data_IF_604529280468
#
_entry.id   IF_604529280468
#
_cell.length_a   1.000
_cell.length_b   1.000
_cell.length_c   1.000
_cell.angle_alpha   90.00
_cell.angle_beta   90.00
_cell.angle_gamma   90.00
#
_symmetry.space_group_name_H-M   'P 1'
#
loop_
_entity.id
_entity.type
_entity.pdbx_description
1 polymer ?
#
# COMPACT_ATOMS: atom_id res chain seq x y z
N UNK A 1 -17.95 -24.64 8.25
CA UNK A 1 -19.73 -24.29 8.60
C UNK A 1 -20.51 -26.10 8.25
N UNK A 2 -20.85 -26.69 9.62
CA UNK A 2 -22.07 -27.61 9.12
C UNK A 2 -23.40 -27.22 8.85
N UNK A 3 -23.44 -25.72 8.97
CA UNK A 3 -24.44 -24.80 9.20
C UNK A 3 -25.10 -24.14 10.45
N UNK A 4 -24.80 -24.82 11.43
CA UNK A 4 -25.08 -24.24 12.49
C UNK A 4 -23.94 -23.73 13.54
N UNK A 5 -22.80 -24.34 13.33
CA UNK A 5 -21.37 -23.92 14.08
C UNK A 5 -20.22 -23.59 12.92
N UNK A 6 -19.26 -22.64 13.73
CA UNK A 6 -18.14 -22.84 12.64
C UNK A 6 -17.07 -23.24 13.37
N UNK A 7 -16.06 -23.54 12.32
CA UNK A 7 -15.12 -24.58 13.28
C UNK A 7 -13.89 -24.59 12.20
N UNK A 8 -12.87 -23.83 12.64
CA UNK A 8 -11.51 -22.81 11.65
C UNK A 8 -10.79 -24.50 11.43
N UNK A 9 -9.95 -24.39 9.91
CA UNK A 9 -9.57 -25.67 10.20
C UNK A 9 -8.35 -24.94 9.19
N UNK A 10 -7.06 -25.49 9.53
CA UNK A 10 -5.80 -25.33 9.29
C UNK A 10 -5.07 -26.29 7.98
N UNK A 11 -4.50 -25.94 7.35
CA UNK A 11 -3.59 -26.12 6.16
C UNK A 11 -1.97 -26.40 6.75
N UNK A 12 -1.80 -27.55 7.21
CA UNK A 12 -0.23 -27.35 7.49
C UNK A 12 1.03 -27.23 6.31
N UNK A 13 0.14 -28.26 5.25
CA UNK A 13 1.14 -27.77 3.95
C UNK A 13 0.09 -27.63 2.49
N UNK A 14 0.24 -27.26 2.10
CA UNK A 14 -0.44 -26.70 0.49
C UNK A 14 -1.02 -28.10 0.23
N UNK A 15 -2.16 -28.51 0.13
CA UNK A 15 -3.12 -29.63 -0.21
C UNK A 15 -3.36 -29.52 -1.60
N UNK A 16 -2.78 -30.27 -2.49
CA UNK A 16 -3.14 -30.48 -3.85
C UNK A 16 -4.70 -30.98 -4.40
N UNK A 17 -5.37 -31.36 -3.33
CA UNK A 17 -7.04 -32.44 -3.43
C UNK A 17 -7.37 -30.87 -4.04
N UNK A 18 -7.40 -29.42 -4.11
CA UNK A 18 -7.39 -28.08 -4.44
C UNK A 18 -7.02 -28.01 -5.72
N UNK A 19 -7.86 -27.44 -6.66
CA UNK A 19 -7.37 -27.33 -7.61
C UNK A 19 -6.50 -26.10 -8.77
N UNK A 20 -6.58 -25.20 -7.21
CA UNK A 20 -6.94 -23.89 -6.98
C UNK A 20 -7.46 -23.15 -5.67
N UNK A 21 -7.34 -21.64 -5.67
CA UNK A 21 -7.95 -20.92 -4.58
C UNK A 21 -9.91 -21.59 -4.56
N UNK A 22 -9.66 -22.19 -3.31
CA UNK A 22 -11.00 -22.43 -3.06
C UNK A 22 -11.96 -21.36 -3.52
N UNK A 23 -13.58 -21.72 -3.59
CA UNK A 23 -14.20 -20.66 -4.29
C UNK A 23 -15.29 -20.30 -2.79
N UNK A 24 -15.65 -19.51 -2.74
CA UNK A 24 -16.67 -19.33 -1.29
C UNK A 24 -17.92 -20.54 -1.47
N UNK A 25 -18.05 -21.27 -0.04
CA UNK A 25 -19.19 -21.85 -0.36
C UNK A 25 -18.90 -23.02 -1.19
N UNK A 26 -17.49 -23.78 -1.15
CA UNK A 26 -17.45 -24.67 -1.48
C UNK A 26 -17.38 -26.14 -0.61
N UNK A 27 -18.14 -27.02 -0.86
CA UNK A 27 -18.15 -28.21 0.13
C UNK A 27 -17.03 -29.21 0.20
N UNK A 28 -16.42 -29.45 1.18
CA UNK A 28 -15.68 -30.40 1.41
C UNK A 28 -15.96 -31.42 2.72
N UNK A 29 -15.89 -32.96 2.23
CA UNK A 29 -16.27 -34.09 3.25
C UNK A 29 -14.91 -34.05 4.18
N UNK A 30 -15.06 -34.36 5.45
CA UNK A 30 -14.08 -34.35 6.02
C UNK A 30 -14.35 -35.92 6.93
N UNK A 31 -12.96 -36.56 6.61
CA UNK A 31 -13.25 -37.69 6.64
C UNK A 31 -13.25 -38.13 8.35
N UNK A 32 -13.52 -39.45 8.44
CA UNK A 32 -13.38 -40.06 10.20
C UNK A 32 -11.95 -40.06 10.50
N UNK A 33 -11.72 -40.16 11.45
CA UNK A 33 -9.62 -39.50 11.94
C UNK A 33 -9.26 -38.72 12.04
N UNK A 34 -9.93 -37.60 10.95
CA UNK A 34 -9.30 -36.29 11.01
C UNK A 34 -9.03 -35.80 12.66
N UNK A 35 -7.53 -34.92 12.89
CA UNK A 35 -7.50 -34.56 13.69
C UNK A 35 -8.26 -33.54 13.91
N UNK A 36 -8.22 -32.89 15.18
CA UNK A 36 -8.51 -31.83 15.92
C UNK A 36 -7.80 -31.25 16.98
N UNK A 37 -6.98 -30.03 16.93
CA UNK A 37 -6.34 -29.32 18.36
C UNK A 37 -6.68 -28.31 18.23
N UNK A 38 -6.97 -27.61 19.15
CA UNK A 38 -7.26 -26.16 20.11
C UNK A 38 -8.65 -25.85 19.05
N UNK A 39 -9.65 -26.61 18.47
CA UNK A 39 -10.77 -26.46 18.42
C UNK A 39 -11.03 -25.87 16.97
N UNK A 40 -9.40 -26.67 16.29
CA UNK A 40 -9.26 -26.57 14.87
C UNK A 40 -9.71 -27.90 14.07
N UNK A 41 -9.63 -28.14 13.06
CA UNK A 41 -9.43 -28.96 12.30
C UNK A 41 -7.84 -28.92 11.67
N UNK A 42 -7.15 -29.91 11.53
CA UNK A 42 -6.27 -29.92 11.33
C UNK A 42 -6.33 -30.86 9.39
N UNK A 43 -6.45 -30.21 8.29
CA UNK A 43 -6.41 -30.53 7.22
C UNK A 43 -5.35 -31.23 6.40
N UNK A 44 -5.45 -32.63 6.03
CA UNK A 44 -4.24 -33.06 5.27
C UNK A 44 -4.82 -33.63 4.34
N UNK A 45 -4.32 -34.30 3.03
CA UNK A 45 -4.40 -34.50 1.78
C UNK A 45 -5.96 -35.73 1.99
N UNK A 46 -5.16 -37.12 2.85
CA UNK A 46 -6.22 -38.14 2.87
C UNK A 46 -7.14 -37.73 3.71
N UNK A 47 -7.40 -36.74 5.01
CA UNK A 47 -8.45 -36.60 5.33
C UNK A 47 -9.85 -35.70 4.62
N UNK A 48 -9.13 -35.46 3.58
CA UNK A 48 -10.40 -34.06 3.24
C UNK A 48 -10.81 -33.92 1.42
N UNK A 49 -11.80 -34.33 1.35
CA UNK A 49 -12.44 -34.45 -0.41
C UNK A 49 -13.13 -33.43 -0.91
N UNK A 50 -12.93 -32.64 -1.92
CA UNK A 50 -13.33 -31.40 -2.33
C UNK A 50 -14.58 -32.07 -3.21
N UNK A 51 -15.67 -31.81 -3.00
CA UNK A 51 -17.51 -32.34 -3.51
C UNK A 51 -17.29 -31.07 -4.43
N UNK A 52 -16.62 -29.69 -4.30
CA UNK A 52 -17.34 -28.75 -5.24
C UNK A 52 -18.23 -28.16 -4.49
N UNK A 53 -18.64 -27.83 -6.02
CA UNK A 53 -20.58 -26.29 -5.29
C UNK A 53 -19.56 -24.80 -5.00
N UNK A 54 -20.68 -24.08 -5.49
CA UNK A 54 -20.55 -22.90 -4.87
C UNK A 54 -21.35 -21.81 -4.35
N UNK A 55 -21.55 -21.29 -3.07
CA UNK A 55 -22.92 -20.40 -2.61
C UNK A 55 -22.48 -19.07 -2.87
N UNK A 56 -23.67 -18.73 -4.26
CA UNK A 56 -23.05 -17.20 -4.93
C UNK A 56 -23.22 -15.80 -3.92
N UNK A 57 -24.09 -16.21 -3.08
CA UNK A 57 -24.49 -15.06 -1.94
C UNK A 57 -22.82 -14.98 -0.92
N UNK A 58 -22.14 -15.92 -0.56
CA UNK A 58 -20.99 -16.18 -0.04
C UNK A 58 -19.87 -15.27 -1.03
N UNK A 59 -20.11 -16.04 -2.41
CA UNK A 59 -18.89 -15.59 -3.29
C UNK A 59 -19.32 -13.83 -3.61
N UNK A 60 -20.71 -13.34 -3.36
CA UNK A 60 -20.65 -11.70 -3.72
C UNK A 60 -20.30 -11.31 -2.07
N UNK A 61 -20.28 -11.79 -0.96
CA UNK A 61 -20.25 -11.11 0.24
C UNK A 61 -18.50 -11.54 0.29
N UNK A 62 -17.84 -12.65 -0.03
CA UNK A 62 -16.57 -12.79 0.14
C UNK A 62 -15.83 -11.37 -0.92
N UNK A 63 -15.91 -11.24 -2.16
CA UNK A 63 -15.27 -10.03 -2.53
C UNK A 63 -15.50 -8.48 -2.63
N UNK A 64 -17.28 -8.64 -2.00
CA UNK A 64 -17.28 -7.00 -1.03
C UNK A 64 -16.66 -7.13 -0.22
N UNK A 65 -16.59 -8.07 1.21
CA UNK A 65 -15.16 -7.89 1.88
C UNK A 65 -14.14 -7.69 1.23
N UNK A 66 -13.61 -8.48 0.61
CA UNK A 66 -11.72 -8.50 -0.04
C UNK A 66 -11.86 -7.30 -0.72
N UNK A 67 -13.03 -6.10 -1.32
CA UNK A 67 -13.04 -4.86 -2.24
C UNK A 67 -12.81 -4.31 -1.10
N UNK A 68 -13.14 -4.28 0.27
CA UNK A 68 -13.39 -3.15 1.52
C UNK A 68 -11.86 -3.72 2.56
N UNK A 69 -11.42 -4.52 2.36
CA UNK A 69 -9.94 -5.05 2.70
C UNK A 69 -8.61 -4.09 1.68
N UNK A 70 -8.96 -3.93 0.38
CA UNK A 70 -8.26 -3.46 -0.22
C UNK A 70 -8.53 -2.29 -0.98
N UNK A 71 -9.56 -1.83 -0.30
CA UNK A 71 -10.34 -0.53 -0.21
C UNK A 71 -9.73 0.19 0.44
N UNK A 72 -8.59 1.05 1.17
CA UNK A 72 -8.59 2.20 1.94
C UNK A 72 -9.67 3.24 1.97
N UNK A 73 -10.10 3.13 3.28
CA UNK A 73 -10.96 3.88 4.02
C UNK A 73 -12.02 4.92 2.83
N UNK A 74 -13.21 4.08 2.56
CA UNK A 74 -13.81 4.30 1.72
C UNK A 74 -14.57 6.01 2.31
N UNK A 75 -13.86 6.67 1.88
CA UNK A 75 -13.82 8.58 2.07
C UNK A 75 -15.21 8.76 1.81
N UNK A 76 -16.54 8.99 2.98
CA UNK A 76 -17.45 9.17 2.43
C UNK A 76 -16.70 10.98 2.56
N UNK A 77 -16.92 12.09 1.30
CA UNK A 77 -16.17 13.16 1.15
C UNK A 77 -14.89 13.35 0.77
N UNK A 78 -14.12 12.81 0.05
CA UNK A 78 -13.23 13.50 -0.76
C UNK A 78 -11.35 12.91 -0.41
N UNK A 79 -10.63 12.19 -1.61
CA UNK A 79 -9.27 12.05 -1.29
C UNK A 79 -8.79 11.31 -0.34
N UNK A 80 -9.15 11.22 0.88
CA UNK A 80 -8.32 10.41 2.27
C UNK A 80 -8.12 8.70 2.19
N UNK A 81 -8.41 8.23 0.70
CA UNK A 81 -8.30 6.87 0.82
C UNK A 81 -7.07 5.99 -0.03
N UNK A 82 -6.37 7.16 -0.47
CA UNK A 82 -5.68 6.19 -1.04
C UNK A 82 -3.89 5.74 -0.16
N UNK A 83 -3.79 4.03 -0.65
CA UNK A 83 -2.30 4.07 -0.05
C UNK A 83 -1.26 5.18 -0.59
N UNK A 84 -1.07 5.91 -0.37
CA UNK A 84 0.14 7.06 -0.87
C UNK A 84 1.36 6.22 0.02
N UNK A 85 1.76 6.08 -0.97
CA UNK A 85 3.37 5.73 -0.82
C UNK A 85 3.96 6.99 -0.98
N UNK A 86 5.05 7.74 -0.19
CA UNK A 86 5.11 9.24 -0.16
C UNK A 86 6.30 9.06 -0.29
N UNK A 87 7.10 8.88 -2.04
CA UNK A 87 8.33 9.05 -2.22
C UNK A 87 9.29 10.09 -1.30
N UNK A 88 10.10 9.17 -0.77
CA UNK A 88 11.32 9.88 -0.37
C UNK A 88 12.03 10.77 -0.77
N UNK A 89 11.82 11.52 -0.78
CA UNK A 89 12.57 12.79 -1.34
C UNK A 89 14.32 13.23 -0.65
N UNK A 90 14.93 12.62 -0.67
CA UNK A 90 16.22 12.82 -0.70
C UNK A 90 16.82 14.05 -1.54
N UNK A 91 16.85 14.79 -0.16
CA UNK A 91 17.29 16.33 -0.48
C UNK A 91 18.78 15.79 -0.10
N UNK A 92 19.75 15.76 -1.70
CA UNK A 92 21.31 16.17 -1.53
C UNK A 92 21.25 17.61 -0.90
N UNK A 93 21.15 17.59 0.39
CA UNK A 93 22.06 19.01 0.81
C UNK A 93 23.55 18.88 0.87
N UNK A 94 24.09 18.40 -0.77
CA UNK A 94 25.07 18.96 -0.80
C UNK A 94 25.44 20.80 -0.61
N UNK A 95 26.32 21.14 0.21
CA UNK A 95 26.60 22.24 0.67
C UNK A 95 27.04 23.12 -0.83
N UNK A 96 26.59 24.47 -0.88
CA UNK A 96 27.56 25.30 -1.37
C UNK A 96 26.95 25.65 -2.89
N UNK A 97 25.87 26.38 -2.77
CA UNK A 97 25.55 27.69 -3.79
C UNK A 97 25.71 28.01 -5.23
N UNK A 98 24.42 28.51 -5.95
CA UNK A 98 23.83 28.85 -7.01
C UNK A 98 22.91 28.67 -7.88
N UNK A 99 22.26 28.97 -8.73
CA UNK A 99 20.68 27.95 -9.24
C UNK A 99 21.33 27.36 -10.13
N UNK A 100 20.77 26.69 -10.82
CA UNK A 100 20.02 26.16 -12.03
C UNK A 100 19.13 25.22 -12.08
N UNK A 101 18.30 25.06 -12.59
CA UNK A 101 16.74 24.41 -12.98
C UNK A 101 16.87 23.74 -14.31
N UNK A 102 17.09 22.53 -14.20
CA UNK A 102 16.69 21.34 -15.32
C UNK A 102 16.71 19.88 -14.53
N UNK A 103 15.75 19.69 -15.13
CA UNK A 103 15.73 17.68 -14.51
C UNK A 103 15.89 17.37 -15.26
N UNK A 104 16.67 16.68 -14.57
CA UNK A 104 17.67 15.43 -14.95
C UNK A 104 16.57 14.34 -15.18
N UNK A 105 16.33 14.00 -16.50
CA UNK A 105 15.50 12.37 -16.95
C UNK A 105 16.78 11.75 -16.89
N UNK A 106 16.33 10.58 -15.57
CA UNK A 106 17.19 9.12 -15.76
C UNK A 106 17.41 8.78 -17.35
N UNK A 107 18.21 9.25 -17.61
CA UNK A 107 18.53 8.54 -19.13
C UNK A 107 19.82 9.50 -19.93
N UNK A 108 21.04 8.99 -19.97
CA UNK A 108 22.01 9.20 -21.08
C UNK A 108 23.07 10.88 -20.18
N UNK A 109 24.04 10.98 -20.16
CA UNK A 109 24.99 10.05 -21.03
C UNK A 109 25.79 11.24 -21.42
N UNK A 110 26.89 11.99 -20.50
CA UNK A 110 28.38 12.48 -21.33
C UNK A 110 28.52 14.18 -21.54
N UNK A 111 29.06 14.68 -21.30
CA UNK A 111 29.94 15.38 -22.19
C UNK A 111 30.56 16.45 -21.72
N UNK A 112 31.19 17.18 -21.28
CA UNK A 112 32.19 18.46 -21.39
C UNK A 112 32.00 19.95 -21.97
N UNK A 113 32.10 21.08 -20.98
CA UNK A 113 32.22 22.17 -22.02
C UNK A 113 32.37 23.62 -21.24
N UNK A 114 33.68 24.18 -20.92
CA UNK A 114 34.22 24.80 -20.36
C UNK A 114 33.48 26.59 -20.75
N UNK A 115 33.27 27.88 -20.01
CA UNK A 115 33.90 28.73 -20.07
C UNK A 115 33.06 30.22 -19.23
N UNK A 116 34.11 30.52 -18.37
CA UNK A 116 34.80 31.79 -18.37
C UNK A 116 33.43 33.23 -17.61
N UNK A 117 33.91 33.89 -16.63
CA UNK A 117 33.50 34.98 -16.62
C UNK A 117 32.34 35.97 -15.44
N UNK A 118 33.34 36.31 -14.39
CA UNK A 118 34.10 37.19 -14.17
C UNK A 118 33.56 38.76 -13.81
N UNK A 119 33.46 38.80 -12.32
CA UNK A 119 33.13 40.09 -11.33
C UNK A 119 32.36 41.05 -10.93
N UNK A 120 31.75 41.12 -9.51
CA UNK A 120 32.90 42.17 -8.51
C UNK A 120 31.95 42.79 -7.69
N UNK A 121 32.05 42.42 -6.47
CA UNK A 121 32.06 43.22 -5.25
C UNK A 121 30.77 44.51 -4.96
N UNK A 122 30.24 44.81 -3.83
CA UNK A 122 30.30 45.51 -2.65
C UNK A 122 29.14 45.39 -1.51
N UNK A 123 29.57 45.39 -0.42
CA UNK A 123 28.79 45.69 0.39
C UNK A 123 28.40 47.16 0.40
N UNK A 124 27.66 47.50 1.63
CA UNK A 124 27.21 47.70 3.17
C UNK A 124 25.71 47.66 2.89
N UNK A 125 25.50 47.15 4.25
CA UNK A 125 25.20 47.85 5.87
C UNK A 125 23.80 48.98 6.09
N UNK A 126 23.29 48.06 7.29
CA UNK A 126 21.83 48.99 8.42
C UNK A 126 21.10 48.33 7.67
N UNK A 127 19.95 47.77 8.79
CA UNK A 127 20.13 47.50 9.80
C UNK A 127 18.89 48.29 10.32
N UNK A 128 18.13 47.37 11.16
CA UNK A 128 17.25 47.74 12.03
C UNK A 128 15.70 48.46 11.50
N UNK A 129 13.94 48.65 11.73
CA UNK A 129 13.64 47.63 12.94
C UNK A 129 12.27 48.13 12.74
N UNK A 130 11.78 46.73 13.01
CA UNK A 130 10.18 47.24 13.71
C UNK A 130 9.35 48.58 14.23
N UNK A 131 8.03 48.36 13.17
CA UNK A 131 6.95 49.55 14.16
C UNK A 131 5.85 49.51 13.41
N UNK A 132 4.54 48.72 13.54
CA UNK A 132 3.31 49.62 13.92
C UNK A 132 2.60 50.46 12.90
N UNK A 133 1.37 50.15 12.19
CA UNK A 133 0.42 50.38 11.98
C UNK A 133 0.24 51.68 11.88
N UNK A 134 -1.24 51.75 10.95
CA UNK A 134 -1.88 53.28 10.83
C UNK A 134 -1.94 54.17 10.20
N UNK A 135 -2.24 54.32 8.67
CA UNK A 135 -3.81 55.06 8.80
C UNK A 135 -4.32 55.48 7.11
N UNK A 136 -5.09 54.75 6.71
CA UNK A 136 -6.06 55.24 5.97
C UNK A 136 -6.20 56.44 5.08
N UNK A 137 -6.66 55.81 3.69
CA UNK A 137 -7.63 56.40 2.84
C UNK A 137 -7.21 57.93 2.45
N UNK A 138 -6.52 57.98 1.20
CA UNK A 138 -7.31 58.43 -0.47
C UNK A 138 -6.24 58.57 -0.89
#
# INVERSE_FOLDING_TARGET
ADGHSEIPAIELTTLRVFRGIPVPGEKLLVKEGTQIKNGAIIMTEECVVPLGGEVLQLKKEFLSKRNRTDVPYQTSLGLEAAPRFQPLRVHSAIAVGAPNRQPVTADQGGGYGNNRGKGGGRSYRGGRGSGSRERNRR
#
